data_IF_962908068141
#
_entry.id   IF_962908068141
#
_cell.length_a   1.000
_cell.length_b   1.000
_cell.length_c   1.000
_cell.angle_alpha   90.00
_cell.angle_beta   90.00
_cell.angle_gamma   90.00
#
_symmetry.space_group_name_H-M   'P 1'
#
loop_
_entity.id
_entity.type
_entity.pdbx_description
1 polymer ?
#
# COMPACT_ATOMS: atom_id res chain seq x y z
N UNK A 1 -30.75 28.42 35.08
CA UNK A 1 -29.56 28.54 34.56
C UNK A 1 -28.87 28.10 34.78
N UNK A 2 -27.83 28.36 36.08
CA UNK A 2 -26.46 27.48 36.50
C UNK A 2 -26.65 25.67 36.80
N UNK A 3 -27.89 25.96 37.09
CA UNK A 3 -27.66 24.20 37.54
C UNK A 3 -28.09 23.48 36.19
N UNK A 4 -28.44 23.97 35.00
CA UNK A 4 -29.02 23.64 34.01
C UNK A 4 -27.57 23.37 32.79
N UNK A 5 -26.91 24.44 33.32
CA UNK A 5 -25.60 24.38 32.48
C UNK A 5 -24.62 23.69 32.96
N UNK A 6 -24.31 23.40 34.55
CA UNK A 6 -24.10 22.10 34.91
C UNK A 6 -24.74 20.78 35.02
N UNK A 7 -25.92 20.33 34.00
CA UNK A 7 -26.13 19.35 33.64
C UNK A 7 -25.40 19.17 32.25
N UNK A 8 -25.39 19.84 31.16
CA UNK A 8 -24.96 19.60 29.76
C UNK A 8 -23.82 18.55 30.00
N UNK A 9 -23.63 17.62 29.37
CA UNK A 9 -22.63 16.73 29.29
C UNK A 9 -21.34 16.78 28.18
N UNK A 10 -20.33 17.07 28.67
CA UNK A 10 -18.94 16.58 27.74
C UNK A 10 -18.96 16.09 27.13
N UNK A 11 -19.23 16.01 25.84
CA UNK A 11 -18.91 14.70 24.64
C UNK A 11 -17.66 14.56 24.26
N UNK A 12 -16.63 15.12 24.95
CA UNK A 12 -14.74 14.85 24.31
C UNK A 12 -14.46 13.88 24.07
N UNK A 13 -14.17 12.95 22.92
CA UNK A 13 -13.67 12.21 22.50
C UNK A 13 -12.18 11.76 22.88
N UNK A 14 -11.83 11.44 24.01
CA UNK A 14 -10.76 11.52 24.26
C UNK A 14 -9.57 10.21 24.69
N UNK A 15 -10.48 9.09 23.66
CA UNK A 15 -9.78 8.00 23.29
C UNK A 15 -9.74 7.54 21.61
N UNK A 16 -10.04 8.92 20.84
CA UNK A 16 -9.34 9.18 19.89
C UNK A 16 -7.72 9.91 19.59
N UNK A 17 -7.18 9.68 18.48
CA UNK A 17 -6.21 10.54 18.21
C UNK A 17 -6.39 11.60 17.96
N UNK A 18 -5.22 12.21 18.96
CA UNK A 18 -5.35 13.90 19.04
C UNK A 18 -5.71 14.30 17.75
N UNK A 19 -6.63 15.59 17.37
CA UNK A 19 -6.65 16.35 16.48
C UNK A 19 -6.88 17.82 17.09
N UNK A 20 -6.16 18.85 16.62
CA UNK A 20 -6.20 20.33 17.16
C UNK A 20 -6.56 21.30 16.04
N UNK A 21 -7.29 22.06 16.02
CA UNK A 21 -7.36 22.59 14.85
C UNK A 21 -7.05 24.20 15.50
N UNK A 22 -5.82 25.23 14.66
CA UNK A 22 -5.42 26.25 15.49
C UNK A 22 -6.25 27.08 14.26
N UNK A 23 -6.79 28.06 15.65
CA UNK A 23 -7.58 29.41 15.48
C UNK A 23 -6.79 30.38 15.52
N UNK A 24 -5.83 30.74 16.40
CA UNK A 24 -4.81 31.88 16.54
C UNK A 24 -3.45 31.39 16.71
N UNK A 25 -2.31 32.41 16.39
CA UNK A 25 -0.96 32.11 16.63
C UNK A 25 -0.41 33.74 16.83
N UNK A 26 -0.02 33.27 18.17
CA UNK A 26 1.13 34.42 18.37
C UNK A 26 2.32 33.85 19.31
N UNK A 27 3.10 34.99 19.24
CA UNK A 27 4.48 35.25 20.31
C UNK A 27 4.33 35.39 21.64
N UNK A 28 4.55 34.82 23.04
CA UNK A 28 4.67 35.72 24.16
C UNK A 28 6.51 35.50 24.37
N UNK A 29 6.42 37.17 24.73
CA UNK A 29 7.64 37.29 25.24
C UNK A 29 8.17 35.60 26.35
N UNK A 30 9.49 35.55 25.87
CA UNK A 30 10.13 34.84 26.68
C UNK A 30 9.46 33.33 26.73
N UNK A 31 8.36 32.99 26.36
CA UNK A 31 7.70 31.69 26.22
C UNK A 31 7.64 31.14 24.85
N UNK A 32 7.58 32.00 24.03
CA UNK A 32 7.91 31.77 22.33
C UNK A 32 6.66 31.34 21.97
N UNK A 33 6.39 30.64 20.59
CA UNK A 33 5.19 30.26 19.78
C UNK A 33 4.07 29.62 20.59
N UNK A 34 2.87 30.44 20.96
CA UNK A 34 1.40 30.06 21.70
C UNK A 34 0.36 29.72 20.22
N UNK A 35 -0.48 28.74 20.23
CA UNK A 35 -1.38 28.79 19.48
C UNK A 35 -2.66 28.41 20.15
N UNK A 36 -3.60 28.85 19.54
CA UNK A 36 -4.66 28.49 20.44
C UNK A 36 -5.46 27.86 19.40
N UNK A 37 -6.90 27.27 19.78
CA UNK A 37 -7.50 26.21 19.24
C UNK A 37 -8.29 25.82 20.09
N UNK A 38 -8.95 24.41 18.90
CA UNK A 38 -10.12 23.99 19.33
C UNK A 38 -9.59 21.98 19.60
N UNK A 39 -8.96 21.56 20.69
CA UNK A 39 -9.16 19.85 20.62
C UNK A 39 -10.59 19.40 20.26
N UNK A 40 -10.02 18.76 18.80
CA UNK A 40 -11.14 18.08 18.09
C UNK A 40 -11.66 16.59 19.07
N UNK A 41 -10.29 15.98 19.33
CA UNK A 41 -10.38 14.49 19.63
C UNK A 41 -9.25 14.22 20.54
N UNK A 42 -8.92 13.32 21.06
CA UNK A 42 -7.39 12.77 22.38
C UNK A 42 -7.56 13.94 23.03
N UNK A 43 -6.43 13.51 23.59
CA UNK A 43 -5.88 14.28 24.60
C UNK A 43 -4.25 14.78 24.19
N UNK A 44 -3.31 15.68 24.87
CA UNK A 44 -2.47 15.82 24.83
C UNK A 44 -1.52 16.19 25.82
N UNK A 45 -0.43 16.15 26.21
CA UNK A 45 0.55 16.09 27.24
C UNK A 45 1.57 16.86 26.94
N UNK A 46 2.23 17.96 27.81
CA UNK A 46 3.50 18.26 28.01
C UNK A 46 4.63 17.45 27.58
N UNK A 47 5.49 17.79 26.90
CA UNK A 47 6.70 17.07 26.07
C UNK A 47 5.76 16.22 24.96
N UNK A 48 4.57 16.07 24.75
CA UNK A 48 4.34 15.56 23.50
C UNK A 48 4.69 16.02 22.22
N UNK A 49 5.30 14.64 21.38
CA UNK A 49 5.41 15.46 20.11
C UNK A 49 4.29 15.18 19.08
N UNK A 50 3.69 16.56 18.63
CA UNK A 50 3.17 16.23 17.65
C UNK A 50 3.44 16.69 16.04
N UNK A 51 2.57 16.37 15.30
CA UNK A 51 2.91 16.37 13.93
C UNK A 51 1.75 17.80 13.20
N UNK A 52 2.47 18.84 12.36
CA UNK A 52 1.62 19.96 12.30
C UNK A 52 1.47 19.38 10.65
N UNK A 53 0.38 20.18 10.35
CA UNK A 53 -0.55 19.95 9.09
C UNK A 53 0.71 20.09 7.77
N UNK A 54 1.77 20.45 7.70
CA UNK A 54 2.94 20.23 6.56
C UNK A 54 3.55 19.20 6.63
N UNK A 55 4.04 18.22 8.20
CA UNK A 55 4.39 17.18 8.10
C UNK A 55 5.64 17.28 9.08
N UNK A 56 5.48 18.48 10.06
CA UNK A 56 6.92 18.92 10.63
C UNK A 56 6.52 18.66 12.00
N UNK A 57 7.70 18.05 12.46
CA UNK A 57 7.11 17.68 13.98
C UNK A 57 7.92 18.75 14.81
N UNK A 58 6.43 19.05 15.93
CA UNK A 58 7.27 20.01 16.58
C UNK A 58 6.48 19.51 18.32
N UNK A 59 7.03 20.31 19.47
CA UNK A 59 6.94 19.59 20.84
C UNK A 59 6.51 21.02 21.60
N UNK A 60 5.35 19.90 22.38
CA UNK A 60 4.15 21.04 23.27
C UNK A 60 5.55 21.14 24.78
N UNK A 61 5.31 22.47 25.03
CA UNK A 61 6.22 22.73 26.07
C UNK A 61 5.07 23.44 27.47
N UNK A 62 3.70 24.17 26.95
CA UNK A 62 3.09 24.41 28.39
C UNK A 62 1.77 24.21 27.45
N UNK A 63 0.65 23.93 28.36
CA UNK A 63 -0.70 23.69 28.42
C UNK A 63 -1.46 24.69 29.01
N UNK A 64 -2.41 25.35 28.52
CA UNK A 64 -3.03 26.07 29.13
C UNK A 64 -4.67 25.53 28.51
N UNK A 65 -5.51 24.81 29.47
CA UNK A 65 -6.82 24.49 28.96
C UNK A 65 -7.93 25.63 29.90
N UNK A 66 -8.61 26.23 28.77
CA UNK A 66 -9.51 27.47 29.12
C UNK A 66 -9.23 28.45 30.17
N UNK A 67 -7.77 29.07 29.80
CA UNK A 67 -6.86 29.80 30.55
C UNK A 67 -6.69 29.55 31.67
N UNK A 68 -6.41 28.05 32.57
CA UNK A 68 -5.47 27.70 33.21
C UNK A 68 -4.51 26.91 32.92
N UNK A 69 -3.31 27.52 33.61
CA UNK A 69 -2.25 26.16 33.67
C UNK A 69 -2.37 24.43 33.87
N UNK A 70 -2.27 23.59 33.11
CA UNK A 70 -2.61 22.56 32.51
C UNK A 70 -1.47 21.67 32.57
N UNK A 71 -1.38 20.50 33.15
CA UNK A 71 -0.40 19.06 32.66
C UNK A 71 -0.70 18.79 31.25
N UNK A 72 -1.86 19.06 31.39
CA UNK A 72 -2.56 18.42 29.98
C UNK A 72 -3.80 18.69 29.05
N UNK A 73 -4.08 18.78 27.90
CA UNK A 73 -5.34 19.35 26.94
C UNK A 73 -6.33 17.98 26.72
N UNK A 74 -7.84 18.20 26.64
CA UNK A 74 -8.63 17.38 26.16
C UNK A 74 -9.82 17.70 25.51
N UNK A 75 -10.16 16.49 24.79
CA UNK A 75 -11.09 16.81 23.81
C UNK A 75 -12.17 17.61 24.03
N UNK A 76 -12.57 18.69 22.87
CA UNK A 76 -13.94 19.82 23.20
C UNK A 76 -13.37 20.50 24.09
N UNK A 77 -11.57 20.97 24.78
CA UNK A 77 -11.23 22.04 25.33
C UNK A 77 -10.90 23.20 24.38
N UNK A 78 -11.08 24.51 24.88
CA UNK A 78 -10.08 25.40 23.87
C UNK A 78 -8.73 25.51 24.59
N UNK A 79 -7.84 24.96 23.98
CA UNK A 79 -6.44 24.99 24.57
C UNK A 79 -5.33 26.09 23.77
N UNK A 80 -4.71 26.77 24.77
CA UNK A 80 -3.57 27.38 24.42
C UNK A 80 -2.15 25.88 24.48
N UNK A 81 -1.29 25.56 23.29
CA UNK A 81 -0.35 25.09 23.38
C UNK A 81 1.00 26.15 23.15
N UNK A 82 1.80 25.96 24.02
CA UNK A 82 2.68 26.42 24.08
C UNK A 82 4.06 25.52 22.93
N UNK A 83 4.62 25.94 22.07
CA UNK A 83 4.97 24.91 20.97
C UNK A 83 6.68 25.03 20.86
N UNK A 84 7.45 24.26 20.86
CA UNK A 84 9.12 24.57 20.45
C UNK A 84 9.33 24.83 18.83
N UNK A 85 8.52 26.10 18.46
CA UNK A 85 8.67 26.48 16.91
C UNK A 85 9.58 27.97 16.85
N UNK A 86 10.08 28.29 15.87
CA UNK A 86 10.61 29.32 15.50
C UNK A 86 9.70 29.81 14.37
N UNK A 87 8.73 30.68 14.67
CA UNK A 87 7.57 30.99 13.58
C UNK A 87 8.43 31.89 12.03
N UNK A 88 9.59 32.25 12.49
CA UNK A 88 10.06 32.82 10.97
C UNK A 88 10.88 32.01 10.49
N UNK A 89 10.88 30.86 10.67
CA UNK A 89 11.72 29.45 9.92
C UNK A 89 10.04 28.81 9.72
N UNK A 90 9.04 28.69 10.30
CA UNK A 90 8.05 27.91 10.05
C UNK A 90 6.41 28.63 9.94
N UNK A 91 5.67 29.63 9.43
CA UNK A 91 5.12 30.37 9.21
C UNK A 91 3.76 29.12 9.61
N UNK A 92 3.06 29.66 10.76
CA UNK A 92 1.84 28.64 11.17
C UNK A 92 0.96 30.01 11.20
N UNK A 93 -0.34 29.21 10.98
CA UNK A 93 -1.87 30.26 10.25
C UNK A 93 -3.22 29.66 10.99
N UNK A 94 -4.07 30.42 11.03
CA UNK A 94 -4.97 29.87 11.39
C UNK A 94 -5.48 28.87 10.08
N UNK A 95 -6.43 27.69 10.60
CA UNK A 95 -6.69 26.53 9.98
C UNK A 95 -5.51 25.64 9.42
N UNK A 96 -4.34 25.81 9.95
CA UNK A 96 -3.65 24.78 10.38
C UNK A 96 -3.92 23.73 11.38
N UNK A 97 -3.29 22.51 11.34
CA UNK A 97 -3.74 21.63 11.93
C UNK A 97 -2.63 20.52 13.20
N UNK A 98 -2.68 20.28 14.20
CA UNK A 98 -1.73 19.32 15.12
C UNK A 98 -2.16 18.10 15.13
N UNK A 99 -1.50 17.25 14.79
CA UNK A 99 -1.69 15.59 15.04
C UNK A 99 -1.36 15.08 16.37
N UNK A 100 -1.37 13.90 16.42
CA UNK A 100 -0.44 12.53 17.37
C UNK A 100 0.03 11.76 16.23
N UNK A 101 -0.54 11.87 15.77
CA UNK A 101 -0.02 10.70 15.02
C UNK A 101 0.47 10.84 13.16
N UNK A 102 0.89 9.92 12.49
CA UNK A 102 1.58 10.12 10.75
C UNK A 102 0.40 10.70 10.20
N UNK A 103 0.65 11.65 9.57
CA UNK A 103 -0.41 12.59 8.77
C UNK A 103 -0.58 11.93 7.09
N UNK A 104 -1.63 11.60 6.81
CA UNK A 104 -2.05 10.87 5.16
C UNK A 104 -2.26 12.79 4.56
N UNK A 105 -1.71 12.27 3.53
CA UNK A 105 -2.39 13.59 2.64
C UNK A 105 -3.82 13.94 2.67
N UNK A 106 -3.89 15.26 2.25
CA UNK A 106 -5.36 16.14 2.50
C UNK A 106 -6.02 15.82 1.54
N UNK A 107 -7.25 15.45 1.72
CA UNK A 107 -8.18 15.46 0.61
C UNK A 107 -8.89 16.27 -0.20
N UNK A 108 -9.05 16.14 -1.45
CA UNK A 108 -9.63 17.16 -2.32
C UNK A 108 -11.17 16.68 -2.54
N UNK A 109 -11.27 15.11 -2.39
CA UNK A 109 -12.71 14.40 -2.95
C UNK A 109 -13.45 13.86 -2.39
N UNK A 110 -14.09 14.21 -1.41
CA UNK A 110 -15.00 13.66 -0.68
C UNK A 110 -16.37 13.63 -0.78
N UNK A 111 -17.08 12.33 -0.30
CA UNK A 111 -18.58 11.87 -0.43
C UNK A 111 -19.36 12.51 1.22
N UNK A 112 -20.58 12.96 1.42
CA UNK A 112 -20.80 13.42 2.48
C UNK A 112 -22.73 13.48 2.18
N UNK A 113 -22.84 12.99 3.33
CA UNK A 113 -24.72 12.70 3.42
C UNK A 113 -24.59 14.69 3.98
N UNK A 114 -25.23 15.36 2.73
CA UNK A 114 -26.40 16.62 2.80
C UNK A 114 -27.28 16.82 3.54
N UNK A 115 -27.72 17.37 4.58
CA UNK A 115 -29.18 17.63 4.68
C UNK A 115 -28.81 19.24 4.76
N UNK A 116 -29.97 19.51 3.75
CA UNK A 116 -30.01 20.47 2.33
C UNK A 116 -31.29 21.52 3.39
N UNK A 117 -31.18 23.02 3.26
CA UNK A 117 -31.78 23.88 3.98
C UNK A 117 -32.56 24.88 3.01
N UNK A 118 -32.15 25.00 1.63
CA UNK A 118 -32.89 24.99 0.48
C UNK A 118 -32.80 24.61 -0.45
N UNK A 119 -33.52 24.64 -1.13
CA UNK A 119 -33.66 23.83 -2.73
C UNK A 119 -32.41 23.76 -3.72
N UNK A 120 -31.60 22.51 -3.95
CA UNK A 120 -30.01 22.40 -4.97
C UNK A 120 -30.34 22.25 -6.06
N UNK A 121 -29.93 22.73 -7.11
CA UNK A 121 -29.24 21.66 -7.92
C UNK A 121 -28.42 20.03 -8.03
N UNK A 122 -28.35 19.72 -9.24
CA UNK A 122 -27.72 18.86 -9.45
C UNK A 122 -25.96 19.62 -9.14
N UNK A 123 -25.62 20.20 -9.83
CA UNK A 123 -24.17 20.39 -9.56
C UNK A 123 -23.83 22.15 -9.55
N UNK A 124 -23.09 22.19 -8.49
CA UNK A 124 -23.06 23.95 -7.95
C UNK A 124 -21.65 24.25 -6.90
N UNK A 125 -21.09 25.34 -7.71
CA UNK A 125 -20.00 25.95 -6.91
C UNK A 125 -20.35 26.18 -4.97
N UNK A 126 -19.91 25.71 -4.22
CA UNK A 126 -19.83 25.61 -3.08
C UNK A 126 -18.72 26.31 -1.86
N UNK A 127 -18.76 27.41 -1.20
CA UNK A 127 -17.95 27.31 0.05
C UNK A 127 -17.90 26.14 1.15
N UNK A 128 -17.19 25.59 1.48
CA UNK A 128 -17.30 24.61 2.67
C UNK A 128 -16.07 25.44 3.62
N UNK A 129 -17.29 25.29 5.03
CA UNK A 129 -16.32 25.59 5.93
C UNK A 129 -16.09 24.42 6.89
N UNK A 130 -15.16 24.16 7.46
CA UNK A 130 -14.45 23.32 8.74
C UNK A 130 -13.91 23.80 9.25
N UNK A 131 -13.75 23.60 10.79
CA UNK A 131 -12.76 24.01 11.86
C UNK A 131 -12.77 25.50 11.85
N UNK A 132 -11.07 25.61 11.65
CA UNK A 132 -11.00 27.09 11.02
C UNK A 132 -10.61 27.55 10.05
N UNK A 133 -11.24 26.45 9.09
CA UNK A 133 -10.71 26.81 7.58
C UNK A 133 -11.78 26.97 6.64
N UNK A 134 -11.51 27.61 5.77
CA UNK A 134 -12.85 27.86 4.60
C UNK A 134 -11.97 27.31 2.95
N UNK A 135 -13.00 26.70 2.39
CA UNK A 135 -12.21 26.33 0.86
C UNK A 135 -13.58 26.42 0.42
N UNK A 136 -13.30 26.20 -0.83
CA UNK A 136 -14.26 26.42 -2.48
C UNK A 136 -14.42 25.07 -2.75
N UNK A 137 -15.53 24.59 -3.68
CA UNK A 137 -15.68 23.29 -4.37
C UNK A 137 -16.56 23.38 -5.33
N UNK A 138 -16.91 22.42 -5.56
CA UNK A 138 -17.57 21.87 -6.35
C UNK A 138 -18.27 20.39 -6.45
N UNK A 139 -19.80 21.05 -5.76
CA UNK A 139 -20.88 19.83 -5.22
C UNK A 139 -21.14 19.18 -6.16
N UNK A 140 -21.32 17.97 -6.17
CA UNK A 140 -22.68 16.98 -7.19
C UNK A 140 -23.47 16.27 -6.24
N UNK A 141 -24.72 16.34 -6.36
CA UNK A 141 -25.63 15.15 -5.84
C UNK A 141 -25.71 13.72 -6.42
N UNK A 142 -25.66 13.08 -5.77
CA UNK A 142 -25.13 11.19 -6.25
C UNK A 142 -26.40 10.58 -6.83
N UNK A 143 -27.43 11.01 -5.97
CA UNK A 143 -28.96 10.49 -5.77
C UNK A 143 -30.03 10.51 -6.76
N UNK A 144 -30.00 11.56 -6.78
CA UNK A 144 -30.88 12.53 -7.79
C UNK A 144 -30.42 13.78 -8.10
N UNK A 145 -30.98 14.25 -8.76
CA UNK A 145 -30.41 16.00 -10.14
C UNK A 145 -30.88 17.18 -9.29
N UNK A 146 -32.14 17.14 -8.38
CA UNK A 146 -32.13 17.93 -7.24
C UNK A 146 -32.52 17.57 -6.21
N UNK A 147 -32.58 18.27 -5.14
CA UNK A 147 -33.01 18.14 -3.44
C UNK A 147 -33.95 19.70 -3.34
N UNK A 148 -34.55 19.16 -2.29
CA UNK A 148 -35.53 19.55 -1.39
C UNK A 148 -35.02 20.46 -0.22
N UNK A 149 -35.88 21.70 0.71
CA UNK A 149 -35.19 21.87 1.65
C UNK A 149 -35.74 20.97 2.93
N UNK A 150 -34.59 20.47 3.63
CA UNK A 150 -34.62 19.34 4.63
C UNK A 150 -34.64 17.80 4.00
N UNK A 151 -34.24 17.55 2.75
CA UNK A 151 -33.71 16.49 2.11
C UNK A 151 -32.45 16.15 3.11
N UNK A 152 -31.98 14.50 3.23
CA UNK A 152 -31.02 14.33 3.44
C UNK A 152 -30.48 13.63 2.47
N UNK A 153 -29.48 13.71 1.23
CA UNK A 153 -28.83 12.77 0.51
C UNK A 153 -27.33 12.68 0.44
N UNK A 154 -26.89 11.78 -0.73
CA UNK A 154 -25.32 11.67 -0.76
C UNK A 154 -25.23 12.47 -1.97
N UNK A 155 -23.78 13.31 -1.49
CA UNK A 155 -23.15 14.56 -2.35
C UNK A 155 -21.83 13.90 -2.52
N UNK A 156 -21.15 14.41 -3.69
CA UNK A 156 -19.87 14.55 -3.66
C UNK A 156 -19.34 15.98 -3.61
N UNK A 157 -18.13 16.37 -2.98
CA UNK A 157 -17.77 17.74 -3.03
C UNK A 157 -16.00 17.46 -3.39
N UNK A 158 -15.65 18.42 -4.81
CA UNK A 158 -14.61 18.68 -5.15
C UNK A 158 -13.95 19.85 -4.35
N UNK A 159 -12.81 19.49 -3.33
CA UNK A 159 -12.35 20.70 -2.89
C UNK A 159 -11.22 21.30 -3.66
N UNK A 160 -11.21 22.51 -3.84
CA UNK A 160 -10.25 23.62 -4.18
C UNK A 160 -8.72 23.49 -3.17
N UNK A 161 -9.16 23.76 -2.24
CA UNK A 161 -7.54 23.80 -1.41
C UNK A 161 -8.15 22.02 -0.66
N UNK A 162 -7.48 21.27 -0.50
CA UNK A 162 -7.57 19.86 -0.19
C UNK A 162 -7.48 19.96 1.51
N UNK A 163 -8.66 19.34 2.52
CA UNK A 163 -8.30 19.38 3.54
C UNK A 163 -8.23 18.12 4.62
N UNK A 164 -7.44 18.30 5.45
CA UNK A 164 -7.95 17.09 6.88
C UNK A 164 -9.12 16.49 7.45
N UNK A 165 -9.68 15.81 6.32
CA UNK A 165 -10.91 15.01 6.96
C UNK A 165 -10.76 14.01 7.59
N UNK A 166 -11.67 13.11 7.94
CA UNK A 166 -12.19 11.89 8.84
C UNK A 166 -13.71 11.44 8.69
N UNK A 167 -14.02 10.00 9.31
CA UNK A 167 -15.46 9.68 9.08
C UNK A 167 -16.28 10.34 10.26
N UNK A 168 -17.35 11.07 9.70
CA UNK A 168 -18.16 11.99 11.05
C UNK A 168 -18.08 12.88 10.84
N UNK A 169 -17.22 14.17 10.64
CA UNK A 169 -16.56 15.42 10.33
C UNK A 169 -17.77 16.16 10.05
N UNK A 170 -18.34 17.33 10.46
CA UNK A 170 -19.43 18.15 10.14
C UNK A 170 -18.71 19.10 9.27
N UNK A 171 -19.68 19.72 8.43
CA UNK A 171 -18.96 20.65 7.21
C UNK A 171 -20.27 21.33 7.36
N UNK A 172 -20.12 23.06 7.35
CA UNK A 172 -21.24 23.55 6.46
C UNK A 172 -20.91 24.23 5.68
N UNK A 173 -21.94 23.73 4.17
CA UNK A 173 -22.04 24.66 3.08
C UNK A 173 -23.04 25.41 2.80
N UNK A 174 -22.25 26.55 2.25
CA UNK A 174 -22.47 28.00 2.05
C UNK A 174 -22.85 27.99 0.33
N UNK A 175 -23.50 28.66 -0.53
CA UNK A 175 -23.71 28.96 -1.71
C UNK A 175 -22.25 29.38 -2.22
N UNK A 176 -22.24 29.34 -3.73
CA UNK A 176 -21.29 30.06 -4.46
C UNK A 176 -20.53 31.86 -4.41
N UNK A 177 -21.48 32.12 -3.88
CA UNK A 177 -20.87 33.63 -3.44
C UNK A 177 -21.06 33.89 -2.25
N UNK A 178 -21.32 32.99 -1.00
CA UNK A 178 -21.16 33.18 0.25
C UNK A 178 -22.23 33.42 0.97
N UNK A 179 -23.24 33.95 0.59
CA UNK A 179 -24.34 34.98 1.20
C UNK A 179 -25.29 33.74 1.89
N UNK A 180 -25.65 32.59 0.96
CA UNK A 180 -26.75 31.68 1.66
C UNK A 180 -26.44 30.62 2.33
N UNK A 181 -27.23 30.22 3.54
CA UNK A 181 -26.76 28.57 4.00
C UNK A 181 -27.28 27.59 2.74
N UNK A 182 -27.06 26.63 2.10
CA UNK A 182 -27.13 25.66 1.77
C UNK A 182 -27.59 24.68 2.52
N UNK A 183 -27.06 24.27 3.55
CA UNK A 183 -27.15 23.05 4.47
C UNK A 183 -25.98 22.92 5.65
N UNK A 184 -26.34 21.77 5.89
CA UNK A 184 -25.02 20.92 7.15
C UNK A 184 -24.18 19.96 6.10
N UNK A 185 -23.54 19.41 6.26
CA UNK A 185 -22.91 18.09 5.77
C UNK A 185 -22.15 17.13 6.56
N UNK A 186 -22.13 15.68 6.50
CA UNK A 186 -21.15 14.75 7.29
C UNK A 186 -19.94 14.10 6.48
N UNK A 187 -19.23 14.10 6.42
CA UNK A 187 -18.05 13.10 5.85
C UNK A 187 -18.87 11.58 5.99
N UNK A 188 -18.70 11.14 4.67
CA UNK A 188 -19.03 9.83 4.73
C UNK A 188 -17.95 8.84 4.28
N UNK A 189 -17.08 9.86 3.20
CA UNK A 189 -15.96 8.90 2.59
C UNK A 189 -15.40 10.45 2.28
N UNK A 190 -13.73 9.75 2.50
CA UNK A 190 -12.58 11.05 2.61
C UNK A 190 -12.09 10.94 0.93
N UNK A 191 -11.66 9.61 0.06
CA UNK A 191 -11.18 9.28 -1.06
C UNK A 191 -12.09 9.08 -2.07
N UNK A 192 -13.18 9.97 -2.90
CA UNK A 192 -14.10 9.25 -3.71
C UNK A 192 -13.81 8.87 -4.82
N UNK A 193 -14.30 7.77 -5.64
CA UNK A 193 -13.46 7.31 -6.66
C UNK A 193 -14.36 8.01 -7.87
N UNK A 194 -13.01 8.12 -9.20
CA UNK A 194 -13.15 9.36 -10.32
C UNK A 194 -14.31 8.94 -11.24
N UNK A 195 -14.20 7.85 -11.07
CA UNK A 195 -15.44 7.04 -11.81
C UNK A 195 -16.68 6.32 -11.46
N UNK A 196 -17.27 5.53 -12.16
CA UNK A 196 -18.55 4.80 -11.52
C UNK A 196 -18.99 5.27 -10.09
N UNK A 197 -18.95 6.47 -9.71
CA UNK A 197 -20.01 7.07 -8.55
C UNK A 197 -21.20 7.06 -8.38
N UNK A 198 -21.71 6.75 -9.47
CA UNK A 198 -23.29 6.92 -9.25
C UNK A 198 -23.87 5.39 -9.67
N UNK A 199 -23.11 4.27 -9.50
CA UNK A 199 -23.47 3.03 -10.08
C UNK A 199 -24.19 2.41 -8.66
N UNK A 200 -25.35 1.55 -9.03
CA UNK A 200 -25.71 1.06 -7.38
C UNK A 200 -25.33 0.45 -6.66
N UNK A 201 -24.46 -0.70 -7.16
CA UNK A 201 -23.60 -1.39 -6.08
C UNK A 201 -22.74 0.23 -4.93
N UNK A 202 -22.16 1.16 -5.71
CA UNK A 202 -21.58 1.85 -5.04
C UNK A 202 -22.69 2.96 -4.19
N UNK A 203 -23.85 3.36 -4.68
CA UNK A 203 -24.69 4.47 -3.89
C UNK A 203 -25.19 3.32 -2.54
N UNK A 204 -25.50 1.75 -2.74
CA UNK A 204 -25.45 0.83 -1.31
C UNK A 204 -24.68 0.80 -0.94
N UNK A 205 -22.93 0.94 -1.03
CA UNK A 205 -22.26 0.85 -0.05
C UNK A 205 -22.26 2.00 0.69
N UNK A 206 -21.97 3.19 0.11
CA UNK A 206 -22.52 4.48 0.94
C UNK A 206 -23.55 4.73 1.56
N UNK A 207 -24.54 4.15 1.31
CA UNK A 207 -25.99 4.36 2.00
C UNK A 207 -25.82 3.61 3.40
N UNK A 208 -24.72 1.91 2.97
CA UNK A 208 -24.39 1.08 4.50
C UNK A 208 -23.52 2.20 4.84
N UNK A 209 -22.46 3.18 4.59
CA UNK A 209 -21.55 3.57 5.32
C UNK A 209 -22.56 4.34 6.69
N UNK A 210 -23.43 5.28 5.37
CA UNK A 210 -23.67 6.80 5.90
C UNK A 210 -24.98 5.65 7.65
N UNK A 211 -25.17 4.67 7.09
CA UNK A 211 -26.01 3.89 8.31
C UNK A 211 -25.56 3.48 9.47
N UNK A 212 -24.23 3.18 9.26
CA UNK A 212 -23.31 2.16 10.03
C UNK A 212 -22.87 3.07 11.51
N UNK A 213 -23.53 2.46 12.44
CA UNK A 213 -23.30 3.39 13.75
C UNK A 213 -22.52 2.90 14.60
N UNK A 214 -21.38 2.02 14.26
CA UNK A 214 -20.47 1.35 14.95
C UNK A 214 -18.83 1.44 14.04
N UNK A 215 -17.86 2.03 14.42
CA UNK A 215 -16.32 1.52 14.06
C UNK A 215 -16.23 -0.09 13.24
N UNK A 216 -16.90 -0.86 13.94
CA UNK A 216 -16.68 -2.03 13.23
C UNK A 216 -17.53 -3.05 12.15
N UNK A 217 -18.79 -2.34 12.01
CA UNK A 217 -19.67 -2.55 10.60
C UNK A 217 -18.73 -1.30 9.66
N UNK A 218 -18.52 -0.38 9.91
CA UNK A 218 -17.90 0.11 9.02
C UNK A 218 -16.67 0.08 8.38
N UNK A 219 -15.53 -0.93 9.32
CA UNK A 219 -14.30 -1.31 9.27
C UNK A 219 -15.05 -3.17 8.28
N UNK A 220 -16.16 -3.54 8.48
CA UNK A 220 -16.57 -4.41 7.66
C UNK A 220 -16.82 -4.02 6.07
N UNK A 221 -17.79 -2.69 5.87
CA UNK A 221 -18.00 -2.81 4.49
C UNK A 221 -16.59 -2.08 3.91
N UNK A 222 -15.85 -1.08 4.62
CA UNK A 222 -14.81 -0.74 3.70
C UNK A 222 -13.77 -2.00 3.47
N UNK A 223 -13.33 -3.07 4.22
CA UNK A 223 -13.02 -4.31 3.75
C UNK A 223 -13.41 -5.20 2.83
N UNK A 224 -14.71 -5.10 2.85
CA UNK A 224 -15.30 -5.64 1.64
C UNK A 224 -15.48 -5.16 0.37
N UNK A 225 -14.85 -4.02 0.17
CA UNK A 225 -14.33 -3.08 -0.88
C UNK A 225 -13.09 -4.10 -1.48
N UNK A 226 -12.23 -4.07 -0.44
CA UNK A 226 -10.63 -4.98 -1.12
C UNK A 226 -9.84 -4.45 0.57
N UNK A 227 -8.44 -4.39 0.53
CA UNK A 227 -7.70 -4.53 1.21
C UNK A 227 -6.90 -2.79 1.58
N UNK A 228 -7.14 -1.90 2.66
CA UNK A 228 -6.92 -1.35 3.16
C UNK A 228 -5.67 -0.95 3.40
N UNK A 229 -4.96 -0.04 3.78
CA UNK A 229 -4.01 0.32 4.31
C UNK A 229 -4.37 0.41 6.11
N UNK A 230 -3.27 0.32 6.94
CA UNK A 230 -3.83 0.40 8.31
C UNK A 230 -3.73 1.85 8.65
N UNK A 231 -2.65 2.55 8.09
CA UNK A 231 -2.89 4.00 8.04
C UNK A 231 -3.83 4.80 7.60
N UNK A 232 -4.54 4.38 6.53
CA UNK A 232 -5.67 5.24 6.11
C UNK A 232 -6.82 4.38 6.84
N UNK A 233 -7.07 3.24 7.43
CA UNK A 233 -8.04 2.68 8.58
C UNK A 233 -8.07 3.83 10.38
N UNK A 234 -6.77 3.75 10.59
CA UNK A 234 -6.35 4.51 11.68
C UNK A 234 -6.68 5.93 11.71
N UNK A 235 -6.44 7.09 10.71
CA UNK A 235 -6.80 7.86 9.91
C UNK A 235 -8.38 8.13 9.88
N UNK A 236 -8.91 7.32 9.29
CA UNK A 236 -10.55 7.34 9.15
C UNK A 236 -11.17 7.48 10.16
N UNK A 237 -10.99 6.64 11.01
CA UNK A 237 -12.00 5.94 12.17
C UNK A 237 -11.22 6.86 13.70
N UNK A 238 -10.04 7.71 13.48
CA UNK A 238 -9.20 8.43 14.39
C UNK A 238 -8.79 6.83 15.77
N UNK A 239 -7.99 5.73 15.08
CA UNK A 239 -7.26 4.68 15.78
C UNK A 239 -6.88 4.96 15.99
N UNK A 240 -5.90 4.42 17.11
CA UNK A 240 -4.15 3.87 17.94
C UNK A 240 -4.18 2.36 17.02
N UNK A 241 -3.15 2.27 16.71
CA UNK A 241 -2.73 1.21 16.35
C UNK A 241 -3.63 -0.17 17.13
N UNK A 242 -2.97 0.26 18.63
CA UNK A 242 -4.07 -0.96 19.28
C UNK A 242 -5.48 -1.30 19.18
N UNK A 243 -6.06 -0.05 19.14
CA UNK A 243 -7.56 -0.23 18.86
C UNK A 243 -7.54 -0.76 17.43
N UNK A 244 -7.09 -0.36 16.46
CA UNK A 244 -7.23 -1.43 14.94
C UNK A 244 -7.06 -2.57 15.28
N UNK A 245 -5.89 -2.97 15.86
CA UNK A 245 -5.49 -4.19 15.85
C UNK A 245 -6.64 -5.19 16.65
N UNK A 246 -7.50 -4.72 17.81
CA UNK A 246 -8.82 -4.53 18.43
C UNK A 246 -9.61 -5.36 17.30
N UNK A 247 -10.24 -4.06 17.00
CA UNK A 247 -11.44 -4.16 16.13
C UNK A 247 -10.94 -5.02 14.67
N UNK A 248 -10.38 -5.22 13.97
CA UNK A 248 -9.86 -6.39 13.22
C UNK A 248 -10.02 -7.28 13.73
N UNK A 249 -9.30 -7.95 14.73
CA UNK A 249 -9.50 -9.17 15.66
C UNK A 249 -11.50 -9.45 15.85
N UNK A 250 -12.13 -8.17 15.98
CA UNK A 250 -13.20 -8.49 16.87
C UNK A 250 -14.53 -8.71 14.86
N UNK A 251 -13.89 -8.63 14.05
CA UNK A 251 -14.55 -8.31 12.67
C UNK A 251 -14.19 -9.56 12.06
N UNK A 252 -12.75 -10.22 12.72
CA UNK A 252 -12.55 -11.36 11.23
C UNK A 252 -11.47 -11.00 10.34
N UNK A 253 -11.04 -10.14 10.28
CA UNK A 253 -9.86 -9.52 9.69
C UNK A 253 -8.26 -9.57 9.83
N UNK A 254 -7.59 -9.87 8.98
CA UNK A 254 -6.40 -9.63 9.23
C UNK A 254 -5.41 -8.40 8.74
N UNK A 255 -4.30 -8.54 9.04
CA UNK A 255 -3.46 -7.21 9.33
C UNK A 255 -2.01 -7.92 8.86
N UNK A 256 -1.53 -7.92 7.73
CA UNK A 256 -0.05 -8.51 7.17
C UNK A 256 0.42 -6.83 6.62
N UNK A 257 1.67 -6.86 7.43
CA UNK A 257 2.29 -5.21 7.48
C UNK A 257 1.71 -4.28 7.59
N UNK A 258 1.23 -2.96 6.33
CA UNK A 258 0.63 -2.16 6.61
C UNK A 258 -1.14 -2.90 6.20
N UNK A 259 -1.42 -3.81 5.37
CA UNK A 259 -2.60 -4.00 4.31
C UNK A 259 -3.64 -5.25 5.71
N UNK A 260 -4.96 -4.11 5.57
CA UNK A 260 -5.94 -5.04 6.46
C UNK A 260 -6.74 -5.61 5.05
N UNK A 261 -7.14 -6.88 5.19
CA UNK A 261 -7.97 -7.32 4.42
C UNK A 261 -8.91 -8.53 5.37
N UNK A 262 -10.01 -9.13 4.77
CA UNK A 262 -10.89 -9.77 5.62
C UNK A 262 -10.76 -10.77 4.89
N UNK A 263 -11.49 -11.88 5.07
CA UNK A 263 -10.67 -13.76 4.74
C UNK A 263 -11.91 -13.63 3.12
N UNK A 264 -13.47 -13.54 3.18
CA UNK A 264 -13.42 -12.83 1.39
C UNK A 264 -12.66 -13.20 0.61
N UNK A 265 -11.87 -11.53 0.72
CA UNK A 265 -10.58 -10.80 -0.22
C UNK A 265 -9.26 -12.25 -0.49
N UNK A 266 -9.04 -12.95 0.97
CA UNK A 266 -8.15 -13.60 0.98
C UNK A 266 -8.79 -15.35 0.14
N UNK A 267 -9.23 -15.84 0.78
CA UNK A 267 -10.26 -17.08 0.26
C UNK A 267 -10.16 -16.89 -1.62
N UNK A 268 -10.97 -15.14 -1.95
CA UNK A 268 -11.06 -15.44 -3.32
C UNK A 268 -9.91 -15.18 -4.36
N UNK A 269 -8.86 -14.39 -3.46
CA UNK A 269 -7.16 -14.23 -3.77
C UNK A 269 -6.14 -15.43 -4.10
N UNK A 270 -6.15 -16.16 -2.85
CA UNK A 270 -6.04 -17.57 -2.66
C UNK A 270 -6.51 -18.50 -4.16
N UNK A 271 -8.34 -18.40 -4.23
CA UNK A 271 -8.57 -19.29 -5.05
C UNK A 271 -8.55 -18.74 -7.04
N UNK A 272 -7.85 -17.19 -7.16
CA UNK A 272 -7.67 -17.52 -8.05
C UNK A 272 -6.31 -17.56 -8.63
N UNK A 273 -5.46 -17.22 -7.35
CA UNK A 273 -3.99 -17.79 -7.93
C UNK A 273 -3.92 -19.43 -8.39
N UNK A 274 -4.47 -19.70 -7.56
CA UNK A 274 -4.20 -21.35 -7.74
C UNK A 274 -4.94 -22.02 -9.06
N UNK A 275 -6.30 -21.11 -9.29
CA UNK A 275 -6.87 -20.98 -10.84
C UNK A 275 -6.14 -20.91 -12.06
N UNK A 276 -5.53 -19.77 -11.94
CA UNK A 276 -4.32 -19.26 -13.21
C UNK A 276 -3.32 -20.29 -13.11
N UNK A 277 -2.70 -20.79 -11.77
CA UNK A 277 -1.90 -21.91 -12.14
C UNK A 277 -2.28 -23.07 -12.95
N UNK A 278 -3.79 -23.57 -12.19
CA UNK A 278 -4.15 -24.91 -13.17
C UNK A 278 -4.32 -24.47 -14.26
N UNK A 279 -5.18 -23.57 -14.99
CA UNK A 279 -5.23 -22.97 -16.34
C UNK A 279 -3.73 -23.12 -16.82
N UNK A 280 -3.01 -22.80 -16.31
CA UNK A 280 -1.57 -22.19 -17.21
C UNK A 280 -0.64 -23.87 -17.49
N UNK A 281 -0.93 -24.52 -16.56
CA UNK A 281 -0.40 -25.97 -16.23
C UNK A 281 -1.36 -27.33 -17.40
N UNK A 282 -2.75 -26.71 -18.01
CA UNK A 282 -3.32 -27.36 -18.63
C UNK A 282 -3.08 -26.59 -20.30
N UNK A 283 -2.56 -25.39 -20.26
CA UNK A 283 -1.97 -25.18 -21.76
C UNK A 283 -0.72 -24.79 -21.92
N UNK A 284 0.33 -25.68 -21.24
CA UNK A 284 1.53 -26.03 -21.25
C UNK A 284 1.70 -26.57 -19.78
N UNK A 285 1.65 -28.02 -20.39
CA UNK A 285 1.70 -29.51 -19.75
C UNK A 285 3.49 -29.66 -19.89
N UNK A 286 4.17 -29.06 -20.62
CA UNK A 286 5.76 -29.35 -20.62
C UNK A 286 6.21 -28.18 -20.05
N UNK A 287 5.40 -27.22 -18.72
CA UNK A 287 5.88 -26.75 -18.19
C UNK A 287 6.40 -26.66 -16.93
N UNK A 288 7.14 -27.09 -16.05
CA UNK A 288 6.92 -26.51 -14.30
C UNK A 288 5.46 -25.88 -13.26
N UNK A 289 5.96 -24.55 -14.48
CA UNK A 289 5.40 -23.56 -13.37
C UNK A 289 5.04 -22.32 -13.46
N UNK A 290 5.17 -21.19 -12.44
CA UNK A 290 5.48 -20.07 -13.13
C UNK A 290 6.59 -19.57 -12.19
N UNK A 291 7.17 -18.42 -12.59
CA UNK A 291 7.76 -17.55 -11.45
C UNK A 291 6.65 -16.72 -10.75
N UNK A 292 7.28 -16.52 -9.02
CA UNK A 292 6.26 -15.74 -8.51
C UNK A 292 5.57 -13.97 -8.63
N UNK A 293 6.34 -13.39 -9.68
CA UNK A 293 6.36 -11.99 -10.53
C UNK A 293 5.41 -12.16 -11.52
N UNK A 294 5.60 -13.10 -12.28
CA UNK A 294 4.79 -13.45 -13.12
C UNK A 294 3.38 -13.94 -13.04
N UNK A 295 3.39 -14.81 -11.97
CA UNK A 295 2.07 -15.56 -11.18
C UNK A 295 1.25 -14.23 -10.83
N UNK A 296 1.24 -13.38 -10.13
CA UNK A 296 1.35 -11.72 -9.60
C UNK A 296 0.34 -11.34 -10.65
N UNK A 297 1.24 -10.61 -12.00
CA UNK A 297 1.35 -10.25 -13.44
C UNK A 297 0.29 -10.78 -13.72
N UNK A 298 -0.52 -12.34 -13.83
CA UNK A 298 -1.34 -12.99 -14.19
C UNK A 298 -3.27 -12.80 -13.75
N UNK A 299 -2.50 -12.81 -12.39
CA UNK A 299 -3.84 -13.10 -11.75
C UNK A 299 -4.27 -11.56 -10.57
N UNK A 300 -2.97 -10.94 -10.15
CA UNK A 300 -3.29 -10.26 -9.62
C UNK A 300 -2.52 -8.53 -9.90
N UNK A 301 -2.48 -8.38 -10.85
CA UNK A 301 -1.91 -7.10 -11.52
C UNK A 301 -2.08 -5.35 -10.70
N UNK A 302 -3.75 -5.53 -10.16
CA UNK A 302 -3.99 -4.28 -9.31
C UNK A 302 -4.36 -4.66 -7.97
N UNK A 303 -3.83 -5.58 -7.14
CA UNK A 303 -3.99 -5.97 -5.85
C UNK A 303 -2.26 -5.53 -5.28
N UNK A 304 -2.42 -5.00 -3.86
CA UNK A 304 -1.11 -4.90 -3.22
C UNK A 304 0.04 -5.92 -3.84
N UNK A 305 1.41 -5.55 -4.73
CA UNK A 305 2.14 -7.04 -4.64
C UNK A 305 2.52 -7.48 -3.31
N UNK A 306 3.15 -7.31 -2.13
CA UNK A 306 3.06 -7.84 -1.04
C UNK A 306 2.30 -8.04 -0.33
N UNK A 307 1.18 -7.96 -0.37
CA UNK A 307 -0.09 -9.06 0.00
C UNK A 307 0.02 -9.90 -0.59
N UNK A 308 -0.06 -9.87 -2.06
CA UNK A 308 -0.14 -11.15 -3.05
C UNK A 308 0.58 -12.17 -2.89
N UNK A 309 1.83 -11.36 -2.58
CA UNK A 309 3.86 -12.45 -2.20
C UNK A 309 3.06 -13.23 -0.80
N UNK A 310 2.66 -12.61 0.14
CA UNK A 310 2.38 -13.07 1.32
C UNK A 310 1.12 -14.58 1.14
N UNK A 311 0.19 -13.89 0.58
CA UNK A 311 -1.08 -15.26 -0.05
C UNK A 311 -0.37 -16.33 -0.65
N UNK A 312 0.42 -16.36 -1.56
CA UNK A 312 1.12 -17.25 -2.18
C UNK A 312 2.19 -17.85 -1.03
N UNK A 313 2.94 -17.17 -0.06
CA UNK A 313 3.32 -17.80 1.12
C UNK A 313 2.83 -18.98 1.33
N UNK A 314 1.27 -18.37 1.89
CA UNK A 314 0.25 -19.04 2.98
C UNK A 314 0.00 -20.37 2.12
N UNK A 315 -0.23 -19.91 0.46
CA UNK A 315 -0.62 -21.69 -0.08
C UNK A 315 0.73 -22.40 -0.47
N UNK A 316 2.03 -21.71 0.05
CA UNK A 316 3.11 -22.89 -0.04
C UNK A 316 2.74 -23.75 1.40
N UNK A 317 2.62 -22.91 2.63
CA UNK A 317 2.68 -23.02 3.60
C UNK A 317 1.61 -24.47 3.57
N UNK A 318 0.20 -24.15 3.32
CA UNK A 318 -0.72 -24.87 3.37
C UNK A 318 -0.75 -25.83 2.08
N UNK A 319 0.40 -26.13 1.50
CA UNK A 319 0.58 -27.27 0.36
C UNK A 319 -0.87 -27.24 -0.59
N UNK A 320 -0.90 -26.32 -0.85
CA UNK A 320 -1.87 -25.90 -1.91
C UNK A 320 -1.06 -25.60 -2.86
N UNK A 321 0.09 -24.77 -3.15
CA UNK A 321 1.07 -24.49 -4.13
C UNK A 321 2.07 -25.13 -3.68
N UNK A 322 3.15 -25.94 -4.89
CA UNK A 322 4.16 -26.01 -4.55
C UNK A 322 5.53 -24.94 -4.83
N UNK A 323 6.81 -25.15 -4.65
CA UNK A 323 7.77 -24.60 -5.14
C UNK A 323 9.07 -25.70 -5.20
N UNK A 324 9.57 -25.86 -6.36
CA UNK A 324 10.32 -26.41 -7.16
C UNK A 324 11.64 -25.20 -7.75
N UNK A 325 12.68 -25.37 -7.20
CA UNK A 325 13.84 -23.83 -8.15
C UNK A 325 13.37 -22.94 -8.44
N UNK A 326 12.28 -22.18 -7.77
CA UNK A 326 11.96 -20.79 -7.95
C UNK A 326 10.40 -21.10 -9.04
N UNK A 327 9.76 -22.09 -9.16
CA UNK A 327 8.71 -22.63 -9.94
C UNK A 327 7.59 -22.58 -8.91
N UNK A 328 6.58 -21.96 -9.13
CA UNK A 328 5.44 -22.15 -8.35
C UNK A 328 4.55 -23.16 -9.22
N UNK A 329 3.76 -24.56 -8.68
CA UNK A 329 3.42 -25.28 -9.32
C UNK A 329 2.19 -25.83 -8.78
N UNK A 330 1.44 -26.56 -9.16
CA UNK A 330 0.28 -27.45 -7.94
C UNK A 330 0.92 -28.53 -8.01
N UNK A 331 0.70 -28.84 -6.55
CA UNK A 331 1.62 -30.18 -5.69
C UNK A 331 1.12 -31.80 -7.07
N UNK A 332 0.07 -31.33 -7.19
CA UNK A 332 -0.42 -32.77 -8.74
C UNK A 332 0.68 -32.64 -9.95
N UNK A 333 0.92 -31.49 -10.47
CA UNK A 333 1.73 -30.89 -11.34
C UNK A 333 3.55 -31.28 -11.11
N UNK A 334 3.12 -32.68 -11.65
CA UNK A 334 5.12 -33.84 -11.14
C UNK A 334 5.53 -33.33 -12.94
N UNK A 335 6.03 -32.39 -13.34
CA UNK A 335 6.86 -32.62 -14.33
C UNK A 335 8.42 -33.16 -13.47
N UNK A 336 9.10 -34.49 -14.23
CA UNK A 336 10.12 -35.18 -13.94
C UNK A 336 10.66 -35.72 -14.83
N UNK A 337 12.04 -36.57 -14.97
CA UNK A 337 12.62 -37.18 -15.33
C UNK A 337 12.21 -38.37 -15.52
N UNK A 338 12.15 -39.56 -16.34
CA UNK A 338 11.84 -41.14 -16.17
C UNK A 338 13.21 -41.69 -15.51
N UNK A 339 12.91 -42.63 -15.05
CA UNK A 339 13.94 -43.33 -14.44
C UNK A 339 15.35 -43.47 -15.15
N UNK A 340 15.66 -44.01 -17.05
CA UNK A 340 16.45 -43.48 -17.83
C UNK A 340 17.24 -41.81 -17.90
N UNK A 341 15.87 -41.09 -17.63
CA UNK A 341 16.80 -39.70 -17.61
C UNK A 341 17.31 -39.28 -16.38
N UNK A 342 17.16 -40.15 -15.42
CA UNK A 342 17.45 -39.92 -14.38
C UNK A 342 18.81 -40.22 -13.95
N UNK A 343 19.00 -41.15 -14.91
CA UNK A 343 20.37 -41.43 -14.63
C UNK A 343 21.22 -40.61 -15.69
N UNK A 344 20.68 -40.42 -16.55
CA UNK A 344 21.74 -39.51 -17.81
C UNK A 344 21.59 -38.18 -17.20
N UNK A 345 20.96 -37.71 -15.96
CA UNK A 345 20.99 -36.43 -15.28
C UNK A 345 21.83 -36.67 -14.56
N UNK A 346 22.06 -37.33 -13.27
CA UNK A 346 23.40 -37.79 -13.16
C UNK A 346 24.75 -37.28 -13.57
N UNK A 347 24.69 -38.16 -14.99
CA UNK A 347 26.29 -37.78 -15.62
C UNK A 347 26.37 -36.33 -16.17
N UNK A 348 25.15 -35.83 -17.03
CA UNK A 348 25.14 -34.50 -17.08
C UNK A 348 25.55 -33.57 -15.59
N UNK A 349 25.18 -34.12 -14.80
CA UNK A 349 25.21 -32.86 -13.52
C UNK A 349 26.86 -33.51 -13.02
N UNK A 350 27.48 -34.42 -13.01
CA UNK A 350 29.08 -34.62 -12.62
C UNK A 350 29.39 -33.59 -14.12
N UNK A 351 29.33 -33.80 -15.26
CA UNK A 351 30.18 -32.58 -16.02
C UNK A 351 29.95 -31.10 -15.78
N UNK A 352 29.24 -30.57 -15.16
CA UNK A 352 28.75 -29.54 -15.23
C UNK A 352 29.73 -29.05 -13.37
N UNK A 353 29.55 -30.15 -12.44
CA UNK A 353 30.67 -29.97 -11.42
C UNK A 353 32.05 -30.17 -12.00
N UNK A 354 32.69 -30.83 -13.09
CA UNK A 354 33.83 -30.50 -13.72
C UNK A 354 34.12 -29.85 -14.08
N UNK A 355 33.15 -28.17 -14.73
CA UNK A 355 33.01 -27.27 -15.43
C UNK A 355 33.59 -26.45 -14.19
N UNK A 356 33.41 -26.29 -13.05
CA UNK A 356 33.70 -25.44 -12.27
C UNK A 356 32.82 -24.47 -11.61
N UNK A 357 31.38 -24.32 -12.26
CA UNK A 357 30.81 -23.47 -11.97
C UNK A 357 30.41 -22.37 -13.14
N UNK A 358 30.78 -22.85 -14.86
CA UNK A 358 31.31 -22.55 -16.04
C UNK A 358 29.87 -23.13 -17.11
N UNK A 359 29.53 -22.27 -17.63
CA UNK A 359 28.56 -23.08 -19.01
C UNK A 359 28.70 -23.72 -19.75
N UNK A 360 27.90 -25.14 -19.86
CA UNK A 360 28.20 -25.96 -20.96
C UNK A 360 27.71 -26.10 -22.34
N UNK A 361 27.97 -26.11 -23.28
CA UNK A 361 27.00 -25.86 -24.70
C UNK A 361 26.77 -27.05 -24.36
N UNK A 362 25.51 -27.93 -25.43
CA UNK A 362 24.24 -28.60 -25.59
C UNK A 362 25.79 -30.01 -26.26
N UNK A 363 26.75 -29.16 -27.55
CA UNK A 363 27.41 -30.29 -28.56
C UNK A 363 28.58 -30.01 -27.76
N UNK A 364 29.02 -30.30 -26.14
CA UNK A 364 30.32 -30.14 -25.67
C UNK A 364 29.92 -31.34 -24.52
N UNK A 365 28.28 -31.23 -24.28
CA UNK A 365 27.89 -32.29 -23.34
C UNK A 365 27.90 -33.23 -24.10
N UNK A 366 27.34 -33.23 -25.27
CA UNK A 366 26.76 -34.64 -26.15
C UNK A 366 28.16 -35.51 -26.40
N UNK A 367 29.17 -34.73 -26.68
CA UNK A 367 30.57 -35.17 -26.88
C UNK A 367 31.13 -35.78 -25.71
N UNK A 368 30.97 -35.22 -24.28
CA UNK A 368 31.51 -35.81 -23.27
C UNK A 368 30.73 -36.76 -23.13
N UNK A 369 29.53 -36.99 -22.97
CA UNK A 369 28.77 -38.53 -22.72
C UNK A 369 28.26 -39.28 -23.69
N UNK A 370 28.84 -39.08 -24.89
CA UNK A 370 28.79 -40.03 -26.32
C UNK A 370 27.02 -40.54 -26.84
N UNK A 371 26.49 -38.78 -26.85
CA UNK A 371 24.99 -39.17 -27.31
C UNK A 371 24.91 -38.04 -28.27
N UNK A 372 23.67 -38.60 -29.30
CA UNK A 372 23.94 -37.37 -30.21
C UNK A 372 23.13 -36.14 -29.58
N UNK A 373 23.74 -34.76 -30.46
CA UNK A 373 23.66 -33.80 -30.09
C UNK A 373 22.07 -33.39 -30.35
N UNK A 374 21.02 -33.49 -30.71
CA UNK A 374 19.67 -33.52 -31.00
C UNK A 374 18.73 -33.91 -30.00
N UNK A 375 19.59 -35.71 -29.70
CA UNK A 375 18.70 -36.02 -28.38
C UNK A 375 19.49 -35.14 -26.94
N UNK A 376 20.63 -35.24 -26.87
CA UNK A 376 21.07 -34.53 -25.44
C UNK A 376 20.49 -32.90 -25.31
N UNK A 377 20.20 -32.07 -26.19
CA UNK A 377 19.61 -31.43 -26.96
C UNK A 377 18.39 -31.06 -26.53
N UNK A 378 16.92 -31.79 -26.61
CA UNK A 378 16.26 -32.18 -26.05
C UNK A 378 16.13 -32.48 -24.84
N UNK A 379 17.23 -33.20 -24.17
CA UNK A 379 17.18 -33.29 -22.51
C UNK A 379 17.59 -32.45 -21.81
N UNK A 380 19.04 -31.21 -22.65
CA UNK A 380 19.05 -30.37 -21.54
C UNK A 380 18.15 -28.93 -21.48
N UNK A 381 16.74 -29.49 -22.56
CA UNK A 381 16.29 -28.02 -22.90
C UNK A 381 15.37 -28.78 -21.79
N UNK A 382 14.76 -30.03 -21.52
CA UNK A 382 13.84 -30.71 -20.72
C UNK A 382 14.29 -30.74 -19.14
N UNK A 383 15.40 -30.73 -18.85
CA UNK A 383 16.04 -30.14 -17.64
C UNK A 383 15.88 -28.47 -17.37
N UNK A 384 16.18 -27.99 -18.64
CA UNK A 384 15.68 -26.47 -17.93
C UNK A 384 14.71 -26.32 -17.96
N UNK A 385 13.20 -27.16 -18.31
CA UNK A 385 11.69 -26.96 -17.91
C UNK A 385 11.65 -27.36 -17.17
N UNK A 386 12.41 -28.05 -15.80
CA UNK A 386 12.25 -28.78 -15.05
C UNK A 386 13.26 -27.62 -13.70
N UNK A 387 13.64 -26.87 -14.61
CA UNK A 387 14.38 -25.70 -13.68
C UNK A 387 15.94 -26.10 -12.92
N UNK A 388 16.32 -27.11 -13.47
CA UNK A 388 17.94 -27.39 -13.43
C UNK A 388 18.99 -26.99 -14.22
N UNK A 389 18.21 -26.46 -15.26
CA UNK A 389 19.28 -25.47 -16.09
C UNK A 389 18.30 -23.85 -16.41
N UNK A 390 19.61 -23.47 -16.82
CA UNK A 390 19.12 -22.22 -17.26
C UNK A 390 19.99 -21.50 -18.28
N UNK A 391 19.37 -21.85 -19.71
CA UNK A 391 20.44 -21.43 -20.98
C UNK A 391 20.37 -19.53 -21.10
N UNK A 392 20.98 -19.18 -20.86
CA UNK A 392 22.22 -17.89 -21.33
C UNK A 392 21.70 -17.52 -22.15
N UNK A 393 22.01 -18.14 -23.41
CA UNK A 393 21.48 -18.11 -24.72
C UNK A 393 21.14 -19.29 -25.37
N UNK A 394 21.23 -19.10 -26.68
CA UNK A 394 20.68 -20.84 -27.27
C UNK A 394 21.64 -22.16 -27.15
N UNK A 395 21.49 -23.09 -26.40
CA UNK A 395 22.35 -24.22 -26.71
C UNK A 395 23.58 -23.67 -25.31
N UNK A 396 23.90 -22.97 -24.26
CA UNK A 396 24.76 -22.74 -23.73
C UNK A 396 23.84 -22.44 -22.36
N UNK A 397 24.00 -24.09 -21.21
CA UNK A 397 23.18 -23.72 -19.67
C UNK A 397 24.84 -23.71 -18.79
N UNK A 398 23.62 -22.92 -18.03
CA UNK A 398 24.30 -23.12 -16.15
C UNK A 398 23.31 -24.10 -15.48
N UNK A 399 24.05 -24.63 -14.64
CA UNK A 399 22.99 -25.59 -13.49
C UNK A 399 22.50 -23.89 -12.71
N UNK A 400 20.87 -24.08 -12.31
CA UNK A 400 19.82 -23.08 -11.74
C UNK A 400 20.94 -22.68 -10.31
N UNK A 401 21.30 -23.65 -9.70
CA UNK A 401 22.07 -23.13 -8.38
C UNK A 401 23.14 -22.25 -8.59
N UNK A 402 23.78 -22.84 -9.51
CA UNK A 402 25.31 -21.43 -10.08
C UNK A 402 24.89 -20.46 -10.69
N UNK A 403 23.45 -20.06 -11.16
CA UNK A 403 23.33 -19.06 -11.59
C UNK A 403 22.93 -17.97 -10.22
N UNK A 404 22.27 -18.71 -9.71
CA UNK A 404 21.35 -17.99 -8.42
C UNK A 404 22.52 -17.51 -7.41
N UNK A 405 23.80 -18.24 -7.26
CA UNK A 405 25.50 -18.00 -6.48
C UNK A 405 25.62 -16.87 -7.46
N UNK A 406 25.40 -16.76 -8.78
CA UNK A 406 26.16 -16.25 -9.39
C UNK A 406 25.10 -14.26 -9.13
N UNK A 407 23.55 -14.62 -9.31
CA UNK A 407 22.56 -13.50 -9.00
C UNK A 407 22.85 -12.78 -7.47
N UNK A 408 23.03 -13.35 -6.24
CA UNK A 408 23.59 -13.06 -4.85
C UNK A 408 24.92 -12.52 -5.42
N UNK A 409 25.84 -12.68 -5.94
CA UNK A 409 27.13 -11.58 -5.82
C UNK A 409 27.11 -10.62 -6.60
N UNK A 410 25.98 -10.50 -7.74
CA UNK A 410 25.93 -9.40 -8.38
C UNK A 410 24.94 -8.33 -7.20
N UNK A 411 24.49 -8.98 -6.64
CA UNK A 411 23.60 -7.97 -5.27
C UNK A 411 24.77 -7.48 -4.37
N UNK A 412 25.24 -8.09 -4.17
CA UNK A 412 26.78 -7.98 -3.14
C UNK A 412 27.28 -6.85 -3.54
N UNK A 413 27.76 -6.97 -5.37
CA UNK A 413 28.70 -5.69 -5.86
C UNK A 413 27.82 -4.68 -5.68
N UNK A 414 26.41 -4.37 -6.37
CA UNK A 414 25.78 -3.30 -6.70
C UNK A 414 25.32 -2.88 -5.45
N UNK A 415 25.47 -3.61 -3.94
CA UNK A 415 24.83 -2.61 -2.76
C UNK A 415 25.22 -1.32 -1.97
N UNK A 416 26.21 -1.08 -2.58
CA UNK A 416 26.89 0.27 -2.53
C UNK A 416 26.93 0.94 -3.63
N UNK A 417 26.82 0.77 -4.73
CA UNK A 417 27.28 2.01 -6.04
C UNK A 417 25.41 1.60 -6.86
N UNK A 418 24.83 0.80 -6.28
CA UNK A 418 23.51 0.50 -7.65
C UNK A 418 23.73 0.12 -8.09
N UNK A 419 24.98 -0.47 -9.10
CA UNK A 419 25.25 -0.45 -10.52
C UNK A 419 26.36 -1.78 -10.52
N UNK A 420 26.33 -2.37 -11.80
CA UNK A 420 27.99 -2.86 -12.10
C UNK A 420 27.77 -3.04 -13.49
N UNK A 421 29.12 -3.06 -13.67
CA UNK A 421 29.68 -2.81 -14.97
C UNK A 421 30.04 -5.06 -15.53
N UNK A 422 29.83 -4.69 -17.15
CA UNK A 422 30.70 -6.35 -17.62
C UNK A 422 32.20 -6.67 -16.83
N UNK A 423 33.30 -5.47 -17.00
CA UNK A 423 34.22 -5.99 -16.46
C UNK A 423 34.48 -6.00 -15.10
N UNK A 424 33.70 -5.30 -13.99
CA UNK A 424 33.95 -5.77 -12.94
C UNK A 424 33.47 -7.26 -12.51
N UNK A 425 32.40 -7.11 -13.46
CA UNK A 425 31.55 -9.03 -12.66
C UNK A 425 32.56 -10.09 -13.69
N UNK A 426 33.18 -9.63 -14.54
CA UNK A 426 34.54 -10.47 -15.54
C UNK A 426 35.55 -10.89 -14.59
N UNK A 427 36.14 -9.61 -14.07
CA UNK A 427 37.18 -9.82 -13.34
C UNK A 427 36.52 -10.71 -11.52
N UNK A 428 36.11 -10.80 -11.36
CA UNK A 428 35.24 -11.13 -9.79
C UNK A 428 34.80 -12.57 -10.28
N UNK A 429 33.93 -13.01 -11.48
CA UNK A 429 34.01 -14.49 -11.55
C UNK A 429 35.00 -15.35 -12.54
N UNK A 430 36.16 -13.89 -12.72
CA UNK A 430 37.54 -15.09 -13.73
C UNK A 430 36.48 -15.47 -15.06
N UNK A 431 35.92 -14.91 -15.53
CA UNK A 431 35.61 -15.24 -16.88
C UNK A 431 35.78 -14.78 -18.40
N UNK A 432 36.02 -15.21 -19.41
CA UNK A 432 36.41 -14.32 -20.20
C UNK A 432 35.15 -13.60 -20.87
N UNK A 433 35.37 -12.41 -21.55
CA UNK A 433 34.47 -11.14 -21.52
C UNK A 433 33.15 -11.51 -22.18
N UNK A 434 33.60 -12.82 -23.47
CA UNK A 434 32.17 -12.76 -24.34
C UNK A 434 31.20 -13.53 -23.53
N UNK A 435 31.48 -14.63 -22.01
CA UNK A 435 30.95 -15.63 -21.37
C UNK A 435 29.67 -14.03 -20.46
N UNK A 436 30.63 -13.35 -19.55
CA UNK A 436 30.50 -12.58 -18.93
C UNK A 436 28.85 -11.59 -19.82
N UNK A 437 29.32 -11.34 -20.74
CA UNK A 437 28.27 -10.68 -21.52
C UNK A 437 26.92 -11.00 -22.19
N UNK A 438 26.91 -12.05 -22.33
CA UNK A 438 25.91 -13.50 -22.32
C UNK A 438 25.02 -13.60 -21.03
N UNK A 439 26.11 -13.83 -20.07
CA UNK A 439 25.30 -13.86 -18.53
C UNK A 439 24.87 -12.55 -18.22
N UNK A 440 25.45 -11.13 -18.59
CA UNK A 440 24.65 -10.39 -17.81
C UNK A 440 23.26 -9.77 -19.00
N UNK A 441 23.38 -10.33 -20.44
CA UNK A 441 22.12 -10.29 -21.37
C UNK A 441 21.32 -10.75 -21.11
N UNK A 442 21.43 -12.44 -20.51
CA UNK A 442 20.30 -13.00 -19.58
C UNK A 442 19.93 -12.34 -18.34
N UNK A 443 20.64 -11.72 -17.39
CA UNK A 443 20.22 -11.31 -16.55
C UNK A 443 19.00 -9.80 -17.16
N UNK A 444 19.47 -9.10 -17.91
CA UNK A 444 18.71 -7.92 -18.64
C UNK A 444 17.34 -8.64 -18.74
N UNK A 445 17.40 -9.53 -19.90
CA UNK A 445 16.23 -10.23 -19.99
C UNK A 445 15.02 -10.87 -19.18
N UNK A 446 15.96 -11.16 -17.85
CA UNK A 446 15.39 -11.59 -16.99
C UNK A 446 14.06 -10.75 -16.33
N UNK A 447 14.58 -9.63 -16.49
CA UNK A 447 14.40 -8.37 -15.78
C UNK A 447 15.28 -8.13 -14.43
N UNK A 448 16.09 -9.23 -13.76
CA UNK A 448 17.06 -8.92 -12.75
C UNK A 448 17.92 -7.82 -13.21
N UNK A 449 18.39 -7.42 -14.46
CA UNK A 449 19.42 -6.27 -14.52
C UNK A 449 18.56 -5.32 -15.33
N UNK A 450 18.76 -4.10 -15.74
CA UNK A 450 18.38 -3.41 -16.68
C UNK A 450 19.82 -2.58 -17.21
N UNK A 451 20.41 -2.39 -18.53
CA UNK A 451 21.39 -1.58 -19.25
C UNK A 451 20.66 -0.13 -19.07
N UNK A 452 21.82 0.43 -18.84
CA UNK A 452 21.99 2.18 -19.05
C UNK A 452 23.13 2.52 -19.44
N UNK A 453 23.48 2.50 -20.44
CA UNK A 453 24.79 2.73 -21.26
C UNK A 453 25.54 1.94 -21.05
N UNK A 454 26.89 1.98 -20.33
CA UNK A 454 27.58 0.88 -20.40
C UNK A 454 27.23 0.26 -18.79
N UNK A 455 26.82 0.78 -18.25
CA UNK A 455 26.49 -0.05 -16.81
C UNK A 455 24.87 -0.75 -16.71
N UNK A 456 24.84 -1.74 -15.75
CA UNK A 456 23.64 -2.54 -15.42
C UNK A 456 23.31 -2.32 -14.14
N UNK A 457 21.77 -1.35 -14.40
CA UNK A 457 21.09 -1.16 -12.95
C UNK A 457 20.62 -2.17 -12.36
N UNK A 458 20.42 -2.54 -10.83
CA UNK A 458 19.66 -3.96 -10.48
C UNK A 458 17.86 -3.35 -10.38
N UNK A 459 17.19 -3.74 -11.08
CA UNK A 459 15.73 -3.44 -11.23
C UNK A 459 14.75 -4.18 -10.00
N UNK A 460 15.05 -5.94 -10.19
CA UNK A 460 14.21 -6.25 -8.95
C UNK A 460 15.24 -7.28 -8.14
N UNK A 461 14.52 -6.60 -6.67
CA UNK A 461 15.58 -6.76 -5.95
C UNK A 461 15.65 -8.46 -5.58
N UNK A 462 13.83 -9.35 -6.06
CA UNK A 462 13.79 -10.17 -5.08
C UNK A 462 13.48 -11.53 -6.30
N UNK A 463 14.36 -11.13 -7.42
CA UNK A 463 14.83 -12.63 -8.37
C UNK A 463 15.52 -12.95 -8.07
N UNK A 464 15.29 -14.17 -8.28
CA UNK A 464 16.76 -14.65 -8.09
C UNK A 464 17.02 -15.17 -6.31
N UNK A 465 16.13 -14.64 -5.59
CA UNK A 465 16.16 -15.43 -4.17
C UNK A 465 15.50 -16.24 -3.57
N UNK A 466 16.33 -17.53 -3.54
CA UNK A 466 15.83 -18.60 -3.22
C UNK A 466 15.01 -18.84 -1.80
#
# INVERSE_FOLDING_TARGET
>A
MRDYLATLPELGEINKLFRYAIDRVFSVKGAGTVVTGTAFAGKVLIEDELYLSNGERVRVKNIHAQNTESAQGLADQRLALNLNVDLNKQPLARGDWLFSDIIPLPTERITVSLTTDVALSEMQSVHVYHAASRTTGKLALLERKNARPNDTILAEIVLTQPLFLTFGDKLIIRSGDAKSLLGGARVVEINSPKRHKRTASRLAYLQALRQASSTQERLVLILQQGPQTAQYLRWLEQLSESQLDEQLALIGAERYQDWCFNADYQAAKEASLVEVLSNYHEQHDDQLGLAKARLYRIAALNQPEKLIYHLIERLLDDGRLAQSRGWLHLPQHKLGFSESEQALWHSVLEEFEKASGQPIWVRDMANALGLEESAMRNFMYKAGKLGFLIPIVKDRFFLAETLYGYARLIKQMAAESGRISVNELRDQLNFGRKLTVQLMEYFDRSGFLRRRGNEHILRDKDIFDL
#
